data_IF_846253133246
#
_entry.id   IF_846253133246
#
_cell.length_a   1.000
_cell.length_b   1.000
_cell.length_c   1.000
_cell.angle_alpha   90.00
_cell.angle_beta   90.00
_cell.angle_gamma   90.00
#
_symmetry.space_group_name_H-M   'P 1'
#
loop_
_entity.id
_entity.type
_entity.pdbx_description
1 polymer ?
#
# COMPACT_ATOMS: atom_id res chain seq x y z
N UNK A 1 -19.27 -4.86 17.61
CA UNK A 1 -18.71 -4.27 16.68
C UNK A 1 -17.03 -4.02 16.74
N UNK A 2 -16.61 -4.77 16.81
CA UNK A 2 -14.66 -4.65 17.11
C UNK A 2 -13.97 -5.38 15.41
N UNK A 3 -14.63 -5.82 14.84
CA UNK A 3 -13.91 -6.44 13.49
C UNK A 3 -13.19 -4.68 12.67
N UNK A 4 -13.93 -3.95 12.33
CA UNK A 4 -12.98 -2.90 11.91
C UNK A 4 -12.74 -1.36 12.31
N UNK A 5 -11.97 -1.52 13.62
CA UNK A 5 -12.37 -0.64 14.83
C UNK A 5 -11.47 1.11 13.67
N UNK A 6 -11.95 1.91 13.90
CA UNK A 6 -11.51 3.24 13.31
C UNK A 6 -10.28 3.92 14.22
N UNK A 7 -9.18 4.41 13.18
CA UNK A 7 -8.21 4.85 14.37
C UNK A 7 -7.84 6.64 14.36
N UNK A 8 -8.51 7.04 13.09
CA UNK A 8 -8.62 8.51 12.75
C UNK A 8 -9.84 8.87 11.22
N UNK A 9 -10.22 10.03 11.28
CA UNK A 9 -10.82 10.17 10.06
C UNK A 9 -10.35 11.14 9.00
N UNK A 10 -9.41 11.66 9.75
CA UNK A 10 -8.69 12.79 8.62
C UNK A 10 -7.80 12.41 7.46
N UNK A 11 -7.02 10.99 7.60
CA UNK A 11 -6.35 10.49 6.64
C UNK A 11 -7.16 10.02 5.58
N UNK A 12 -8.69 9.37 5.47
CA UNK A 12 -9.98 8.92 4.87
C UNK A 12 -9.98 10.54 4.05
N UNK A 13 -10.49 11.47 4.63
CA UNK A 13 -10.88 12.68 3.99
C UNK A 13 -9.54 13.45 3.22
N UNK A 14 -8.62 13.49 3.64
CA UNK A 14 -7.33 13.68 2.35
C UNK A 14 -7.30 12.87 1.59
N UNK A 15 -7.84 11.25 1.73
CA UNK A 15 -7.80 10.53 0.94
C UNK A 15 -8.58 10.72 -0.20
N UNK A 16 -10.03 10.81 0.15
CA UNK A 16 -10.52 10.70 -0.77
C UNK A 16 -11.23 12.33 -1.43
N UNK A 17 -10.28 13.33 -0.73
CA UNK A 17 -9.98 14.88 -1.50
C UNK A 17 -8.70 14.50 -2.88
N UNK A 18 -8.13 13.72 -2.37
CA UNK A 18 -6.84 13.26 -3.42
C UNK A 18 -7.27 12.39 -4.47
N UNK A 19 -8.57 11.94 -4.08
CA UNK A 19 -8.89 11.01 -5.26
C UNK A 19 -9.71 11.84 -6.28
N UNK A 20 -10.44 13.03 -5.87
CA UNK A 20 -11.38 14.11 -6.31
C UNK A 20 -10.32 14.87 -7.00
N UNK A 21 -9.22 15.07 -6.62
CA UNK A 21 -8.35 16.40 -6.76
C UNK A 21 -7.87 15.64 -8.62
N UNK A 22 -7.55 14.18 -8.18
CA UNK A 22 -7.06 13.59 -9.82
C UNK A 22 -7.68 13.28 -10.51
N UNK A 23 -9.21 13.21 -9.94
CA UNK A 23 -9.91 12.62 -11.08
C UNK A 23 -10.71 13.80 -12.17
N UNK A 24 -11.02 14.88 -11.21
CA UNK A 24 -11.83 16.58 -11.59
C UNK A 24 -10.80 17.45 -12.61
N UNK A 25 -9.38 17.45 -11.37
CA UNK A 25 -8.29 18.77 -12.07
C UNK A 25 -9.29 20.26 -11.33
N UNK A 26 -10.09 19.81 -10.41
CA UNK A 26 -11.01 21.27 -9.55
C UNK A 26 -10.13 21.92 -8.64
N UNK A 27 -9.37 22.91 -9.02
CA UNK A 27 -8.84 23.86 -7.66
C UNK A 27 -9.36 24.41 -5.97
N UNK A 28 -10.86 24.48 -6.74
CA UNK A 28 -11.52 23.91 -4.75
C UNK A 28 -11.53 23.34 -4.64
N UNK A 29 -11.41 22.19 -5.07
CA UNK A 29 -10.81 20.68 -4.60
C UNK A 29 -9.73 20.47 -4.02
N UNK A 30 -9.25 20.60 -4.95
CA UNK A 30 -7.41 21.11 -4.83
C UNK A 30 -7.01 21.36 -3.54
N UNK A 31 -7.50 22.80 -3.69
CA UNK A 31 -7.05 23.51 -2.43
C UNK A 31 -7.55 23.37 -0.86
N UNK A 32 -8.81 22.41 -0.92
CA UNK A 32 -9.31 21.88 0.42
C UNK A 32 -8.51 20.66 0.63
N UNK A 33 -7.94 19.61 -0.32
CA UNK A 33 -7.12 18.51 -0.24
C UNK A 33 -5.75 18.61 0.39
N UNK A 34 -5.38 20.26 0.07
CA UNK A 34 -4.10 20.76 0.42
C UNK A 34 -4.36 20.88 1.60
N UNK A 35 -5.36 21.59 2.52
CA UNK A 35 -5.51 21.52 3.98
C UNK A 35 -5.39 20.60 4.46
N UNK A 36 -6.18 19.22 4.22
CA UNK A 36 -6.32 18.36 4.79
C UNK A 36 -5.16 17.42 4.92
N UNK A 37 -4.77 17.44 3.76
CA UNK A 37 -3.25 17.15 3.91
C UNK A 37 -2.16 17.41 4.52
N UNK A 38 -2.07 18.79 5.00
CA UNK A 38 -1.27 19.37 5.90
C UNK A 38 -1.31 19.21 7.54
N UNK A 39 -2.88 18.53 7.47
CA UNK A 39 -3.32 18.37 8.69
C UNK A 39 -3.09 16.70 9.13
N UNK A 40 -2.52 16.06 8.51
CA UNK A 40 -2.45 14.50 8.43
C UNK A 40 -0.68 14.38 8.86
N UNK A 41 0.22 14.85 9.29
CA UNK A 41 1.83 15.08 10.00
C UNK A 41 2.26 13.59 8.74
N UNK A 42 2.11 14.26 7.04
CA UNK A 42 2.90 13.50 6.38
C UNK A 42 4.40 14.16 6.19
N UNK A 43 5.31 12.66 6.13
CA UNK A 43 5.04 11.29 5.43
C UNK A 43 5.20 10.19 7.21
N UNK A 44 4.04 10.08 6.83
CA UNK A 44 3.30 8.60 7.93
C UNK A 44 4.81 7.27 7.86
N UNK A 45 5.64 7.50 7.78
CA UNK A 45 6.88 6.18 7.48
C UNK A 45 6.23 5.11 8.65
N UNK A 46 6.15 4.23 7.82
CA UNK A 46 6.31 2.81 8.55
C UNK A 46 4.75 2.29 9.29
N UNK A 47 3.69 3.28 8.69
CA UNK A 47 2.30 3.07 8.37
C UNK A 47 2.37 1.89 7.40
N UNK A 48 0.72 0.87 7.75
CA UNK A 48 0.85 -0.21 6.75
C UNK A 48 -0.04 0.43 5.68
N UNK A 49 -0.28 0.55 4.72
CA UNK A 49 -1.66 0.86 3.52
C UNK A 49 -2.26 -0.16 3.95
N UNK A 50 -3.66 0.16 4.83
CA UNK A 50 -4.64 -1.15 4.86
C UNK A 50 -6.21 -0.26 4.76
N UNK A 51 -7.26 -1.31 5.20
CA UNK A 51 -8.42 -0.47 5.70
C UNK A 51 -8.89 0.98 6.45
N UNK A 52 -8.26 0.74 7.36
CA UNK A 52 -8.01 2.02 8.33
C UNK A 52 -6.92 3.20 7.76
N UNK A 53 -5.84 2.67 8.02
CA UNK A 53 -4.86 3.81 7.39
C UNK A 53 -4.59 3.93 5.80
N UNK A 54 -4.70 5.26 5.37
CA UNK A 54 -4.95 5.76 4.15
C UNK A 54 -3.18 6.38 3.55
N UNK A 55 -2.64 6.96 4.63
CA UNK A 55 -1.62 8.00 4.18
C UNK A 55 -0.49 7.67 3.23
N UNK A 56 -0.45 6.22 3.01
CA UNK A 56 0.42 5.98 1.71
C UNK A 56 0.45 6.29 0.94
N UNK A 57 -1.42 6.23 0.25
CA UNK A 57 -1.80 6.54 -0.90
C UNK A 57 -1.87 7.97 -0.97
N UNK A 58 -2.08 8.82 0.04
CA UNK A 58 -2.51 10.40 -0.63
C UNK A 58 -1.44 10.97 -1.28
N UNK A 59 -0.40 10.59 -0.73
CA UNK A 59 1.19 11.12 -1.51
C UNK A 59 1.45 11.09 -2.94
N UNK A 60 1.14 9.42 -3.45
CA UNK A 60 0.97 9.05 -4.62
C UNK A 60 -0.36 9.42 -5.52
N UNK A 61 -0.94 9.69 -4.44
CA UNK A 61 -2.52 10.32 -5.63
C UNK A 61 -2.12 11.90 -6.16
N UNK A 62 -1.38 12.57 -5.38
CA UNK A 62 -1.36 13.76 -5.68
C UNK A 62 -0.11 14.07 -6.67
N UNK A 63 0.92 13.38 -6.37
CA UNK A 63 1.88 13.47 -7.35
C UNK A 63 1.27 13.21 -8.83
N UNK A 64 0.31 11.91 -8.96
CA UNK A 64 -0.53 11.91 -10.17
C UNK A 64 -1.08 13.30 -10.52
N UNK A 65 -2.00 13.83 -9.39
CA UNK A 65 -2.66 15.09 -10.35
C UNK A 65 -2.03 15.89 -10.48
N UNK A 66 -0.06 16.49 -9.99
CA UNK A 66 0.26 17.45 -9.64
C UNK A 66 0.93 17.41 -11.50
N UNK A 67 1.32 16.00 -11.91
CA UNK A 67 1.77 15.53 -13.28
C UNK A 67 0.40 15.73 -14.45
N UNK A 68 -0.69 15.32 -13.57
CA UNK A 68 -2.37 14.99 -14.58
C UNK A 68 -2.66 16.40 -14.98
N UNK A 69 -2.44 17.48 -14.10
CA UNK A 69 -3.31 18.67 -13.95
C UNK A 69 -2.47 20.35 -13.84
N UNK A 70 -1.29 20.29 -14.62
CA UNK A 70 -0.31 21.51 -14.48
C UNK A 70 -0.93 22.50 -14.25
N UNK A 71 -2.23 23.03 -14.34
CA UNK A 71 -2.94 24.48 -14.02
C UNK A 71 -3.20 24.56 -12.75
N UNK A 72 -3.30 23.34 -11.67
CA UNK A 72 -3.56 23.34 -10.34
C UNK A 72 -1.89 23.86 -9.70
N UNK A 73 -1.03 23.92 -10.18
CA UNK A 73 -0.08 24.37 -9.50
C UNK A 73 0.48 23.49 -8.39
N UNK A 74 0.08 22.25 -8.31
CA UNK A 74 0.51 21.62 -7.04
C UNK A 74 1.83 21.13 -6.92
N UNK A 75 2.43 20.87 -5.74
CA UNK A 75 3.88 20.92 -5.38
C UNK A 75 4.36 19.27 -5.72
N UNK A 76 4.42 19.29 -6.85
CA UNK A 76 5.17 17.39 -7.34
C UNK A 76 6.04 17.15 -6.22
N UNK A 77 7.25 17.97 -5.63
CA UNK A 77 8.09 17.29 -5.31
C UNK A 77 7.88 17.01 -3.63
N UNK A 78 7.25 17.66 -3.07
CA UNK A 78 6.93 17.24 -2.18
C UNK A 78 5.69 16.12 -2.05
N UNK A 79 5.07 15.36 -2.76
CA UNK A 79 4.63 14.11 -2.74
C UNK A 79 5.77 13.30 -3.31
N UNK A 80 6.65 13.66 -4.21
CA UNK A 80 7.94 12.74 -4.44
C UNK A 80 8.83 12.36 -2.59
N UNK A 81 8.73 13.73 -2.34
CA UNK A 81 9.69 13.34 -1.38
C UNK A 81 8.95 12.82 0.14
N UNK A 82 6.87 13.18 -0.07
CA UNK A 82 7.27 12.23 1.08
C UNK A 82 6.38 10.53 0.74
N UNK A 83 5.96 10.19 -0.39
CA UNK A 83 6.20 9.41 -0.73
C UNK A 83 7.67 8.35 -0.97
N UNK A 84 8.22 8.77 -1.29
CA UNK A 84 9.81 8.30 -1.29
C UNK A 84 10.46 7.73 0.13
N UNK A 85 10.26 9.11 0.87
CA UNK A 85 10.20 8.77 2.53
C UNK A 85 9.85 7.52 3.43
N UNK A 86 8.57 7.32 2.37
CA UNK A 86 7.72 5.85 2.90
C UNK A 86 8.36 4.82 2.34
N UNK A 87 8.82 4.44 1.08
CA UNK A 87 9.26 3.63 0.63
C UNK A 87 10.61 3.20 0.78
N UNK A 88 11.88 4.15 1.00
CA UNK A 88 12.99 3.84 1.14
C UNK A 88 13.68 2.77 2.17
N UNK A 89 12.91 3.03 3.21
CA UNK A 89 13.04 2.13 4.40
C UNK A 89 12.91 0.41 4.13
N UNK A 90 12.50 0.30 2.78
CA UNK A 90 12.51 -1.25 2.89
C UNK A 90 12.42 -1.68 1.17
N UNK A 91 11.88 -0.79 0.32
CA UNK A 91 12.08 -1.15 -0.95
C UNK A 91 13.67 -1.76 -1.69
N UNK A 92 14.24 -1.32 -0.87
CA UNK A 92 15.95 -2.49 -1.29
C UNK A 92 15.49 -3.67 -0.84
N UNK A 93 14.78 -4.27 -0.30
CA UNK A 93 13.96 -5.60 -0.21
C UNK A 93 15.27 -5.95 1.07
N UNK A 94 15.44 -4.75 1.81
CA UNK A 94 15.73 -5.18 2.98
C UNK A 94 15.23 -4.05 4.00
N UNK A 95 15.60 -3.72 5.04
CA UNK A 95 14.40 -2.78 5.94
C UNK A 95 15.74 -2.40 6.82
N UNK A 96 15.45 -1.02 6.52
CA UNK A 96 16.78 0.05 7.18
C UNK A 96 16.72 -0.10 9.11
N UNK A 97 16.91 0.00 9.67
CA UNK A 97 17.56 0.09 11.27
C UNK A 97 16.50 0.92 11.76
N UNK A 98 15.53 0.42 12.67
CA UNK A 98 14.23 1.05 13.11
C UNK A 98 13.10 1.14 12.14
N UNK A 99 13.10 0.32 11.10
CA UNK A 99 11.53 0.14 10.19
C UNK A 99 10.82 -0.47 10.85
N UNK A 100 9.65 -0.02 10.67
CA UNK A 100 8.25 -0.93 11.07
C UNK A 100 8.16 -1.62 10.06
N UNK A 101 8.71 -2.12 8.54
CA UNK A 101 8.48 -3.42 8.33
C UNK A 101 10.20 -3.99 8.31
N UNK A 102 9.74 -5.09 8.61
CA UNK A 102 11.17 -5.97 8.57
C UNK A 102 10.83 -7.82 7.06
N UNK A 103 11.53 -8.08 7.15
CA UNK A 103 11.68 -9.28 6.41
C UNK A 103 11.33 -10.77 6.48
N UNK A 104 10.69 -11.51 6.30
CA UNK A 104 10.81 -12.92 6.79
C UNK A 104 12.31 -13.68 5.93
N UNK A 105 12.50 -14.74 6.48
CA UNK A 105 13.87 -15.25 5.78
C UNK A 105 13.62 -15.44 4.19
N UNK A 106 12.23 -15.67 3.76
CA UNK A 106 11.91 -15.72 2.31
C UNK A 106 12.02 -14.69 1.69
N UNK A 107 11.57 -13.29 1.83
CA UNK A 107 11.92 -12.45 1.33
C UNK A 107 10.70 -11.40 1.17
N UNK A 108 9.91 -11.67 2.04
CA UNK A 108 8.06 -11.51 2.07
C UNK A 108 8.25 -10.02 3.07
N UNK A 109 7.86 -8.77 2.86
CA UNK A 109 7.85 -7.93 3.59
C UNK A 109 6.87 -7.97 4.91
N UNK A 110 7.21 -7.47 5.82
CA UNK A 110 6.51 -8.02 6.99
C UNK A 110 6.60 -6.80 7.71
N UNK A 111 4.85 -5.96 7.92
CA UNK A 111 4.85 -4.92 9.01
C UNK A 111 4.57 -5.27 10.04
N UNK A 112 5.12 -4.76 11.05
CA UNK A 112 5.17 -4.77 12.54
C UNK A 112 3.63 -4.78 12.76
N UNK A 113 2.86 -5.44 13.82
CA UNK A 113 1.71 -5.23 14.00
C UNK A 113 0.49 -5.89 13.51
N UNK A 114 0.70 -5.96 11.73
CA UNK A 114 -0.18 -6.21 11.17
C UNK A 114 0.01 -7.55 10.17
N UNK A 115 1.11 -7.65 9.45
CA UNK A 115 1.44 -8.98 8.77
C UNK A 115 1.27 -9.99 9.63
N UNK A 116 0.88 -9.95 10.83
CA UNK A 116 0.36 -11.42 11.69
C UNK A 116 -0.77 -12.09 11.53
N UNK A 117 -1.72 -10.83 11.29
CA UNK A 117 -3.43 -11.13 11.21
C UNK A 117 -3.78 -11.20 9.17
N UNK A 118 -2.93 -10.83 8.41
CA UNK A 118 -2.89 -10.78 7.27
C UNK A 118 -1.53 -10.41 6.40
N UNK A 119 -0.43 -11.34 6.80
CA UNK A 119 1.02 -11.63 5.97
C UNK A 119 1.18 -10.77 4.73
N UNK A 120 0.07 -11.08 3.59
CA UNK A 120 0.68 -10.69 2.66
C UNK A 120 -0.59 -9.00 2.28
N UNK A 121 -1.62 -8.87 2.98
CA UNK A 121 -1.99 -7.53 2.37
C UNK A 121 -1.40 -6.32 2.39
N UNK A 122 -0.33 -6.23 3.81
CA UNK A 122 0.42 -5.29 3.46
C UNK A 122 1.45 -4.59 2.39
N UNK A 123 1.81 -6.03 2.16
CA UNK A 123 3.03 -6.36 1.16
C UNK A 123 2.49 -5.72 0.17
N UNK A 124 1.71 -6.34 -0.56
CA UNK A 124 0.82 -6.39 -1.60
C UNK A 124 0.23 -4.64 -2.02
N UNK A 125 -0.37 -4.19 -0.68
CA UNK A 125 -0.75 -2.95 -0.93
C UNK A 125 0.55 -1.95 -1.11
N UNK A 126 1.90 -2.36 -0.37
CA UNK A 126 3.15 -1.99 -0.89
C UNK A 126 3.83 -1.78 -2.20
N UNK A 127 3.24 -2.95 -2.70
CA UNK A 127 4.14 -3.49 -3.88
C UNK A 127 2.88 -2.51 -4.89
N UNK A 128 1.54 -2.68 -4.63
CA UNK A 128 0.74 -1.58 -5.45
C UNK A 128 1.65 -0.16 -5.33
N UNK A 129 1.52 0.20 -4.66
CA UNK A 129 1.91 1.55 -3.96
C UNK A 129 3.33 2.13 -4.81
N UNK A 130 4.14 1.06 -4.80
CA UNK A 130 5.54 1.22 -5.88
C UNK A 130 5.48 0.99 -6.81
N UNK A 131 4.38 0.24 -7.25
CA UNK A 131 4.22 0.36 -9.00
C UNK A 131 3.85 1.61 -9.70
N UNK A 132 2.89 1.64 -9.32
CA UNK A 132 1.86 2.79 -9.59
C UNK A 132 2.87 4.33 -9.57
N UNK A 133 3.42 4.64 -8.41
CA UNK A 133 4.35 5.75 -8.02
C UNK A 133 5.75 5.90 -8.93
N UNK A 134 6.33 4.84 -9.19
CA UNK A 134 7.65 4.36 -9.99
C UNK A 134 7.85 5.27 -11.25
N UNK A 135 7.08 5.42 -12.15
CA UNK A 135 7.18 6.63 -13.03
C UNK A 135 7.19 8.53 -12.35
N UNK A 136 7.16 8.31 -11.04
CA UNK A 136 7.31 9.61 -10.52
C UNK A 136 8.31 9.81 -9.61
N UNK A 137 8.78 8.03 -9.25
CA UNK A 137 10.31 8.98 -8.69
C UNK A 137 11.66 9.15 -8.63
N UNK A 138 12.21 9.76 -8.45
CA UNK A 138 13.06 10.85 -8.58
C UNK A 138 14.48 10.60 -8.29
N UNK A 139 15.38 11.04 -9.35
CA UNK A 139 16.53 10.08 -9.52
C UNK A 139 16.92 8.69 -9.85
N UNK A 140 17.38 7.75 -9.39
CA UNK A 140 17.60 6.21 -9.71
C UNK A 140 16.37 5.25 -9.13
N UNK A 141 15.37 5.84 -8.55
CA UNK A 141 14.96 4.80 -7.33
C UNK A 141 13.87 4.38 -8.27
N UNK A 142 13.16 4.73 -9.66
CA UNK A 142 12.27 3.98 -10.12
C UNK A 142 12.60 2.54 -9.92
N UNK A 143 13.42 1.83 -10.59
CA UNK A 143 14.44 0.69 -10.76
C UNK A 143 13.90 0.00 -9.33
N UNK A 144 14.33 0.33 -8.19
CA UNK A 144 14.71 -0.13 -6.78
C UNK A 144 12.92 -0.54 -6.48
N UNK A 145 11.78 0.61 -6.73
CA UNK A 145 10.56 0.24 -6.23
C UNK A 145 10.32 -0.87 -7.05
N UNK A 146 9.82 -0.47 -8.24
CA UNK A 146 9.60 -1.72 -9.35
C UNK A 146 10.32 -3.22 -8.54
N UNK A 147 11.80 -3.43 -8.46
CA UNK A 147 11.86 -4.41 -8.21
C UNK A 147 11.29 -5.15 -7.04
N UNK A 148 10.97 -3.96 -5.88
CA UNK A 148 10.31 -4.12 -4.49
C UNK A 148 9.24 -5.16 -5.00
N UNK A 149 8.50 -4.20 -5.72
CA UNK A 149 6.97 -4.67 -5.60
C UNK A 149 7.07 -6.10 -6.68
N UNK A 150 7.94 -6.26 -8.27
CA UNK A 150 7.87 -7.55 -8.44
C UNK A 150 8.44 -8.49 -7.40
N UNK A 151 9.28 -8.64 -6.32
CA UNK A 151 9.87 -9.24 -5.48
C UNK A 151 8.74 -9.86 -4.29
N UNK A 152 7.43 -8.88 -4.67
CA UNK A 152 6.38 -9.26 -3.69
C UNK A 152 5.52 -9.79 -3.94
N UNK A 153 5.08 -9.52 -5.72
CA UNK A 153 4.05 -10.73 -6.21
C UNK A 153 4.77 -11.57 -6.87
N UNK A 154 6.13 -11.85 -6.92
CA UNK A 154 7.19 -13.61 -7.26
C UNK A 154 6.74 -13.60 -5.78
N UNK A 155 6.85 -13.88 -4.91
CA UNK A 155 6.41 -14.15 -3.52
C UNK A 155 5.19 -14.90 -2.93
N UNK A 156 4.25 -14.10 -3.83
CA UNK A 156 2.77 -14.41 -3.78
C UNK A 156 2.75 -15.64 -5.03
N UNK A 157 3.44 -15.43 -6.26
CA UNK A 157 3.18 -16.86 -7.05
C UNK A 157 4.17 -17.99 -6.94
N UNK A 158 5.01 -17.82 -5.56
CA UNK A 158 5.24 -19.15 -5.44
C UNK A 158 7.03 -19.31 -5.55
N UNK A 159 7.44 -18.09 -5.60
CA UNK A 159 9.00 -17.44 -5.17
C UNK A 159 9.18 -17.19 -3.83
N UNK A 160 8.99 -18.20 -3.18
CA UNK A 160 8.64 -18.61 -1.47
C UNK A 160 9.43 -19.86 -0.97
N UNK A 161 10.14 -19.99 -0.11
CA UNK A 161 10.41 -21.24 0.35
C UNK A 161 9.65 -22.32 0.35
N UNK A 162 8.10 -22.48 0.27
CA UNK A 162 7.14 -23.49 0.25
C UNK A 162 7.11 -23.88 -1.14
N UNK A 163 7.89 -23.17 -2.12
CA UNK A 163 7.02 -22.97 -3.86
C UNK A 163 5.62 -22.73 -3.83
N UNK A 164 4.86 -22.50 -2.95
CA UNK A 164 3.60 -22.50 -2.82
C UNK A 164 3.20 -21.31 -3.66
N UNK A 165 1.80 -21.08 -4.34
CA UNK A 165 1.19 -19.98 -5.05
C UNK A 165 -0.10 -19.74 -4.17
N UNK A 166 0.10 -18.67 -3.28
CA UNK A 166 -0.91 -18.16 -2.33
C UNK A 166 -2.16 -17.67 -3.21
N UNK A 167 -2.46 -17.48 -4.26
CA UNK A 167 -3.15 -17.65 -4.75
C UNK A 167 -4.82 -18.29 -5.01
N UNK A 168 -5.76 -19.00 -4.76
CA UNK A 168 -6.10 -20.19 -4.77
C UNK A 168 -6.79 -20.50 -6.18
N UNK A 169 -6.51 -21.87 -6.77
CA UNK A 169 -7.12 -22.26 -7.52
C UNK A 169 -6.33 -21.79 -9.02
N UNK A 170 -4.86 -21.39 -8.93
CA UNK A 170 -4.11 -20.77 -9.96
C UNK A 170 -3.04 -21.84 -10.29
N UNK A 171 -2.54 -22.36 -9.18
CA UNK A 171 -1.82 -23.75 -9.55
C UNK A 171 -1.60 -24.65 -8.23
N UNK A 172 -1.47 -26.23 -8.94
CA UNK A 172 -1.94 -27.04 -7.54
C UNK A 172 -1.15 -27.41 -6.96
N UNK A 173 -0.08 -26.54 -6.77
CA UNK A 173 0.48 -26.14 -5.09
C UNK A 173 -0.01 -25.03 -4.63
N UNK A 174 -1.20 -24.37 -4.80
CA UNK A 174 -2.23 -23.39 -4.34
C UNK A 174 -2.97 -23.60 -3.15
N UNK A 175 -2.85 -23.05 -1.89
CA UNK A 175 -3.81 -23.08 -1.06
C UNK A 175 -5.18 -23.33 -1.43
N UNK A 176 -5.52 -24.26 -0.96
CA UNK A 176 -7.06 -25.25 -1.27
C UNK A 176 -8.42 -25.05 -0.63
N UNK A 177 -8.38 -24.46 0.74
CA UNK A 177 -9.02 -24.40 1.82
C UNK A 177 -8.86 -23.11 2.67
N UNK A 178 -9.17 -22.17 1.36
CA UNK A 178 -9.78 -20.64 2.39
C UNK A 178 -10.49 -20.66 3.10
N UNK A 179 -10.39 -20.15 4.46
CA UNK A 179 -11.35 -19.79 5.03
C UNK A 179 -12.55 -18.82 4.77
N UNK A 180 -13.70 -19.54 3.83
CA UNK A 180 -14.67 -19.20 2.93
C UNK A 180 -16.21 -19.98 3.16
N UNK A 181 -17.02 -19.47 3.94
CA UNK A 181 -18.13 -20.24 4.25
C UNK A 181 -18.75 -20.59 2.93
N UNK A 182 -18.66 -19.30 1.37
CA UNK A 182 -19.18 -19.94 0.51
C UNK A 182 -18.60 -21.05 -0.15
N UNK A 183 -16.80 -20.45 -0.21
CA UNK A 183 -16.04 -22.03 -0.44
C UNK A 183 -16.41 -22.90 0.07
N UNK A 184 -16.51 -23.46 1.38
CA UNK A 184 -16.62 -24.32 1.97
C UNK A 184 -17.38 -25.30 1.54
N UNK A 185 -18.31 -25.23 1.28
CA UNK A 185 -19.55 -25.88 0.55
C UNK A 185 -20.36 -26.36 2.00
N UNK A 186 -20.24 -25.47 2.89
CA UNK A 186 -20.69 -25.92 4.42
C UNK A 186 -22.17 -25.60 4.07
N UNK A 187 -23.12 -26.52 4.65
CA UNK A 187 -24.78 -25.70 4.67
C UNK A 187 -25.40 -25.67 6.07
N UNK A 188 -24.30 -25.76 7.21
CA UNK A 188 -24.43 -25.71 8.73
C UNK A 188 -23.45 -25.00 9.62
N UNK A 189 -23.73 -23.62 10.09
CA UNK A 189 -22.69 -23.10 10.66
C UNK A 189 -22.80 -23.37 12.10
N UNK A 190 -23.32 -23.98 12.50
CA UNK A 190 -22.92 -24.96 14.05
C UNK A 190 -22.16 -26.24 13.94
N UNK A 191 -21.91 -26.55 13.04
CA UNK A 191 -20.78 -27.61 12.62
C UNK A 191 -19.99 -27.24 11.19
N UNK A 192 -19.20 -26.20 11.22
CA UNK A 192 -17.26 -25.86 10.12
C UNK A 192 -16.44 -25.92 10.90
#
# INVERSE_FOLDING_TARGET
DDSYPSSDWRDKLAYAGAMLTLATGDGVVANQTLQQYADISMPQIGTALNWDARAPAISVLLAQAAVLHPNLGLNLTRFQSDTEAWLDPFAKGSASRGSSVSFTPGGLAWWQGYSSSSSLNPAMNAAAVALVYSGFATGNKASTYLSFAHSQIDYVLGKNPMNAVYMVGQSPNSAENPHSALASGGTDIGNI
#
